data_IF_211189453014
#
_entry.id   IF_211189453014
#
_cell.length_a   1.000
_cell.length_b   1.000
_cell.length_c   1.000
_cell.angle_alpha   90.00
_cell.angle_beta   90.00
_cell.angle_gamma   90.00
#
_symmetry.space_group_name_H-M   'P 1'
#
loop_
_entity.id
_entity.type
_entity.pdbx_description
1 polymer ?
#
# COMPACT_ATOMS: atom_id res chain seq x y z
N UNK A 1 -27.11 -17.57 2.55
CA UNK A 1 -27.03 -16.00 1.79
C UNK A 1 -26.60 -15.31 3.21
N UNK A 2 -25.28 -15.79 3.08
CA UNK A 2 -25.05 -14.89 4.53
C UNK A 2 -25.06 -13.12 4.57
N UNK A 3 -26.07 -12.97 5.83
CA UNK A 3 -26.38 -11.49 5.74
C UNK A 3 -25.00 -10.75 5.77
N UNK A 4 -24.47 -10.06 4.79
CA UNK A 4 -24.00 -8.76 5.06
C UNK A 4 -24.19 -7.96 5.96
N UNK A 5 -23.83 -7.76 6.95
CA UNK A 5 -23.55 -6.49 7.88
C UNK A 5 -23.30 -4.89 7.81
N UNK A 6 -24.62 -4.97 7.19
CA UNK A 6 -24.05 -3.13 6.20
C UNK A 6 -23.28 -2.27 6.99
N UNK A 7 -23.02 -2.56 8.53
CA UNK A 7 -21.83 -2.05 9.45
C UNK A 7 -20.39 -2.09 9.37
N UNK A 8 -20.26 -3.41 9.14
CA UNK A 8 -18.82 -4.23 8.40
C UNK A 8 -19.04 -4.89 7.11
N UNK A 9 -18.75 -3.79 6.31
CA UNK A 9 -18.13 -4.06 4.76
C UNK A 9 -16.54 -4.99 5.01
N UNK A 10 -16.71 -6.05 5.01
CA UNK A 10 -15.89 -6.97 4.58
C UNK A 10 -15.39 -7.11 3.25
N UNK A 11 -14.35 -6.13 3.20
CA UNK A 11 -13.33 -6.12 1.84
C UNK A 11 -12.64 -7.44 0.91
N UNK A 12 -11.62 -7.71 0.30
CA UNK A 12 -11.32 -8.97 -0.94
C UNK A 12 -11.12 -9.60 0.49
N UNK A 13 -10.66 -10.00 1.10
CA UNK A 13 -10.63 -11.37 2.38
C UNK A 13 -11.28 -10.99 3.68
N UNK A 14 -12.32 -10.73 4.13
CA UNK A 14 -13.12 -10.34 4.89
C UNK A 14 -12.82 -9.62 5.88
N UNK A 15 -11.36 -8.71 5.68
CA UNK A 15 -10.80 -7.26 6.45
C UNK A 15 -11.92 -6.28 6.19
N UNK A 16 -11.83 -5.75 7.44
CA UNK A 16 -12.72 -4.09 7.30
C UNK A 16 -11.83 -3.03 7.00
N UNK A 17 -12.36 -2.05 5.96
CA UNK A 17 -11.77 -0.92 6.12
C UNK A 17 -10.24 -0.24 6.90
N UNK A 18 -10.64 -0.51 8.33
CA UNK A 18 -9.46 -0.22 9.02
C UNK A 18 -8.90 -1.28 9.63
N UNK A 19 -8.56 -2.34 9.63
CA UNK A 19 -7.89 -3.57 9.43
C UNK A 19 -7.03 -3.18 7.97
N UNK A 20 -7.45 -2.95 6.81
CA UNK A 20 -6.64 -2.72 5.91
C UNK A 20 -5.75 -1.50 5.70
N UNK A 21 -6.15 -0.65 6.62
CA UNK A 21 -5.43 0.76 6.90
C UNK A 21 -4.09 0.69 7.60
N UNK A 22 -4.27 -0.42 8.95
CA UNK A 22 -3.71 -0.77 9.99
C UNK A 22 -2.37 -1.88 9.78
N UNK A 23 -3.02 -2.56 8.75
CA UNK A 23 -2.42 -3.42 7.99
C UNK A 23 -1.27 -2.73 6.72
N UNK A 24 -1.59 -1.73 6.16
CA UNK A 24 -0.75 -0.81 5.22
C UNK A 24 0.30 -0.03 6.43
N UNK A 25 -0.13 0.94 7.07
CA UNK A 25 0.79 1.01 8.09
C UNK A 25 1.98 0.31 8.51
N UNK A 26 1.92 -1.00 9.15
CA UNK A 26 2.66 -1.60 9.67
C UNK A 26 3.08 -2.61 8.90
N UNK A 27 3.03 -2.54 6.99
CA UNK A 27 3.69 -3.05 6.48
C UNK A 27 4.87 -1.41 5.43
N UNK A 28 4.08 -0.38 5.81
CA UNK A 28 5.55 0.87 5.43
C UNK A 28 6.80 1.19 5.80
N UNK A 29 7.02 0.59 7.68
CA UNK A 29 8.89 1.02 7.36
C UNK A 29 9.31 -0.30 6.44
N UNK A 30 8.96 -1.43 5.94
CA UNK A 30 9.60 -2.70 5.33
C UNK A 30 9.32 -1.94 4.06
N UNK A 31 8.83 -1.00 3.33
CA UNK A 31 8.96 -0.52 2.14
C UNK A 31 9.67 0.40 1.71
N UNK A 32 9.81 1.66 3.13
CA UNK A 32 10.57 2.84 3.77
C UNK A 32 12.48 1.93 3.27
N UNK A 33 12.26 1.06 4.30
CA UNK A 33 14.19 0.42 4.64
C UNK A 33 14.64 -0.28 3.10
N UNK A 34 13.10 -0.80 2.22
CA UNK A 34 14.12 -1.48 0.86
C UNK A 34 14.13 -0.27 -0.46
N UNK A 35 13.50 0.57 -0.04
CA UNK A 35 13.67 2.36 -1.31
C UNK A 35 15.09 2.88 -0.81
N UNK A 36 15.61 2.63 0.67
CA UNK A 36 16.64 2.77 1.10
C UNK A 36 17.99 2.29 0.80
N UNK A 37 18.14 0.97 0.48
CA UNK A 37 18.73 0.43 0.08
C UNK A 37 18.45 -0.19 -1.73
N UNK A 38 17.47 0.15 -2.15
CA UNK A 38 17.40 -0.55 -3.85
C UNK A 38 17.82 1.33 -4.42
N UNK A 39 17.16 2.37 -3.83
CA UNK A 39 16.55 3.68 -4.01
C UNK A 39 15.14 3.90 -4.79
N UNK A 40 14.71 2.56 -5.30
CA UNK A 40 13.35 2.67 -5.77
C UNK A 40 12.54 1.11 -4.92
N UNK A 41 10.90 1.19 -5.69
CA UNK A 41 10.61 -0.06 -5.64
C UNK A 41 9.47 0.49 -6.71
N UNK A 42 9.07 -0.57 -7.24
CA UNK A 42 7.76 -0.89 -9.05
C UNK A 42 6.36 -0.70 -7.99
N UNK A 43 5.34 -0.16 -8.50
CA UNK A 43 3.90 -0.57 -7.75
C UNK A 43 3.87 -1.94 -8.18
N UNK A 44 4.42 -2.77 -8.92
CA UNK A 44 4.39 -4.42 -9.54
C UNK A 44 4.43 -5.06 -7.84
N UNK A 45 5.64 -4.47 -7.84
CA UNK A 45 6.57 -5.18 -6.55
C UNK A 45 5.41 -5.04 -5.12
N UNK A 46 5.45 -3.61 -5.29
CA UNK A 46 4.33 -3.99 -4.03
C UNK A 46 3.36 -4.14 -4.47
N UNK A 47 2.49 -4.34 -5.04
CA UNK A 47 0.80 -4.93 -5.37
C UNK A 47 1.63 -6.59 -5.33
N UNK A 48 2.79 -7.36 -5.33
CA UNK A 48 2.90 -8.50 -5.39
C UNK A 48 3.45 -9.16 -3.79
N UNK A 49 4.01 -8.16 -3.00
CA UNK A 49 4.50 -7.90 -1.78
C UNK A 49 2.79 -7.59 -1.01
N UNK A 50 1.87 -6.92 -1.27
CA UNK A 50 1.02 -7.03 -0.91
C UNK A 50 -0.09 -7.55 -1.18
N UNK A 51 0.41 -8.98 -1.71
CA UNK A 51 -0.70 -10.49 -2.41
C UNK A 51 -1.85 -10.02 -2.91
N UNK A 52 -1.63 -8.91 -4.12
CA UNK A 52 -2.92 -8.43 -4.81
C UNK A 52 -3.71 -7.72 -3.64
N UNK A 53 -4.24 -7.21 -3.17
CA UNK A 53 -4.65 -6.57 -2.28
C UNK A 53 -4.78 -4.90 -2.80
N UNK A 54 -5.88 -4.63 -3.08
CA UNK A 54 -5.98 -3.28 -3.85
C UNK A 54 -5.94 -2.54 -2.90
N UNK A 55 -6.62 -2.80 -2.00
CA UNK A 55 -7.01 -1.39 -0.49
C UNK A 55 -5.23 -1.45 0.21
N UNK A 56 -4.96 -2.29 0.46
CA UNK A 56 -3.73 -2.45 1.28
C UNK A 56 -2.69 -1.61 0.07
N UNK A 57 -2.61 -2.06 -1.18
CA UNK A 57 -1.66 -1.85 -2.02
C UNK A 57 -1.70 0.31 -2.52
N UNK A 58 -3.76 0.56 -1.88
CA UNK A 58 -3.77 2.00 -2.43
C UNK A 58 -3.43 2.66 -0.85
N UNK A 59 -3.67 2.05 0.32
CA UNK A 59 -2.75 2.82 1.69
C UNK A 59 -1.36 2.74 1.99
N UNK A 60 -0.97 1.84 1.16
CA UNK A 60 0.47 1.89 1.19
C UNK A 60 1.32 2.56 0.13
N UNK A 61 0.67 3.49 -0.82
CA UNK A 61 1.26 4.06 -1.78
C UNK A 61 0.77 5.49 -1.33
N UNK A 62 -0.72 5.21 -0.38
CA UNK A 62 -0.91 7.30 0.20
C UNK A 62 0.07 7.25 1.16
N UNK A 63 0.41 6.21 2.25
CA UNK A 63 1.34 6.40 3.58
C UNK A 63 2.60 6.72 2.77
N UNK A 64 3.34 6.16 1.70
CA UNK A 64 4.27 6.40 1.05
C UNK A 64 4.83 7.88 1.00
N UNK A 65 3.62 8.19 -0.03
CA UNK A 65 3.27 9.95 -0.33
C UNK A 65 3.44 10.42 0.90
N UNK A 66 2.49 10.29 2.26
CA UNK A 66 2.23 10.91 3.18
C UNK A 66 3.97 11.72 3.96
N UNK A 67 4.52 10.29 3.92
CA UNK A 67 5.90 10.23 4.53
C UNK A 67 6.99 10.90 3.45
N UNK A 68 6.41 11.15 2.55
CA UNK A 68 7.49 12.14 2.30
C UNK A 68 8.05 11.51 0.66
N UNK A 69 7.40 10.43 -0.08
CA UNK A 69 8.18 9.57 -1.01
C UNK A 69 7.32 10.02 -1.98
N UNK A 70 8.44 10.61 -3.40
CA UNK A 70 7.79 10.45 -4.88
C UNK A 70 7.07 8.95 -4.98
N UNK A 71 5.76 8.62 -5.67
CA UNK A 71 4.95 7.61 -5.54
C UNK A 71 4.88 7.42 -7.28
N UNK A 72 5.23 8.22 -8.02
CA UNK A 72 5.45 8.29 -9.28
C UNK A 72 3.77 8.56 -9.90
N UNK A 73 3.82 7.59 -10.87
CA UNK A 73 1.98 7.56 -11.78
C UNK A 73 2.34 7.17 -12.78
N UNK A 74 1.25 7.35 -13.90
CA UNK A 74 0.95 5.89 -14.86
C UNK A 74 2.10 5.46 -15.79
N UNK A 75 3.26 6.83 -15.90
CA UNK A 75 4.10 6.76 -17.07
C UNK A 75 5.87 6.06 -16.09
N UNK A 76 5.30 6.51 -15.11
CA UNK A 76 6.40 5.88 -14.27
C UNK A 76 5.97 5.48 -12.97
N UNK A 77 5.30 3.95 -12.88
CA UNK A 77 4.95 3.26 -11.52
C UNK A 77 5.70 2.66 -10.64
N UNK A 78 6.62 3.71 -10.37
CA UNK A 78 7.70 3.09 -9.33
C UNK A 78 7.67 4.41 -7.90
N UNK A 79 7.95 4.03 -6.90
CA UNK A 79 8.13 5.04 -5.61
C UNK A 79 9.59 5.07 -5.51
N UNK A 80 9.79 6.13 -4.95
CA UNK A 80 11.33 6.28 -5.15
C UNK A 80 10.90 7.80 -3.77
N UNK A 81 12.36 8.36 -3.29
CA UNK A 81 12.50 9.66 -2.60
C UNK A 81 12.09 10.67 -3.40
N UNK A 82 11.62 11.56 -3.07
CA UNK A 82 11.97 12.88 -3.92
C UNK A 82 13.61 13.41 -3.83
N UNK A 83 14.41 13.58 -5.18
CA UNK A 83 15.40 14.12 -5.28
C UNK A 83 15.66 15.49 -4.76
N UNK A 84 16.26 15.79 -3.80
CA UNK A 84 16.31 16.80 -2.82
C UNK A 84 17.81 17.50 -3.78
#
# INVERSE_FOLDING_TARGET
MDSCDTRIRAYKNGMTFDQCKLMAESLNPKFKEYIEINGKISWTEILIQVNHDELIYKFTLKFLRRDGYDIGNNKIPEVKKFIS
#
